data_IF_581339228193
#
_entry.id   IF_581339228193
#
_cell.length_a   1.000
_cell.length_b   1.000
_cell.length_c   1.000
_cell.angle_alpha   90.00
_cell.angle_beta   90.00
_cell.angle_gamma   90.00
#
_symmetry.space_group_name_H-M   'P 1'
#
loop_
_entity.id
_entity.type
_entity.pdbx_description
1 polymer ?
#
# COMPACT_ATOMS: atom_id res chain seq x y z
N UNK A 1 16.65 -17.28 28.99
CA UNK A 1 16.27 -16.14 28.08
C UNK A 1 16.71 -16.55 26.82
N UNK A 2 15.80 -16.40 25.96
CA UNK A 2 15.73 -16.24 24.49
C UNK A 2 17.00 -15.80 23.96
N UNK A 3 17.74 -16.10 22.88
CA UNK A 3 18.75 -16.10 22.11
C UNK A 3 18.14 -14.22 21.50
N UNK A 4 18.98 -13.29 21.83
CA UNK A 4 18.45 -12.19 21.12
C UNK A 4 19.91 -11.64 20.14
N UNK A 5 19.70 -10.72 18.97
CA UNK A 5 21.35 -10.38 18.63
C UNK A 5 21.15 -8.91 19.59
N UNK A 6 20.41 -7.78 18.99
CA UNK A 6 20.53 -6.68 19.32
C UNK A 6 19.38 -6.43 20.92
N UNK A 7 20.59 -5.43 21.86
CA UNK A 7 19.41 -4.88 22.42
C UNK A 7 19.11 -3.87 22.51
N UNK A 8 18.03 -2.82 22.52
CA UNK A 8 17.00 -1.32 22.20
C UNK A 8 16.63 -0.97 23.24
N UNK A 9 16.95 -0.23 23.91
CA UNK A 9 16.97 0.81 24.90
C UNK A 9 15.69 1.88 24.58
N UNK A 10 14.68 1.49 25.26
CA UNK A 10 13.48 2.17 24.76
C UNK A 10 13.69 3.65 24.68
N UNK A 11 14.19 4.13 25.74
CA UNK A 11 14.92 5.71 26.09
C UNK A 11 15.68 5.74 24.99
N UNK A 12 16.56 5.36 24.35
CA UNK A 12 17.67 5.44 23.46
C UNK A 12 17.05 5.58 21.93
N UNK A 13 17.87 6.31 21.00
CA UNK A 13 17.60 5.90 19.71
C UNK A 13 18.46 4.68 19.40
N UNK A 14 18.28 4.13 18.58
CA UNK A 14 18.87 2.63 18.29
C UNK A 14 19.10 2.29 16.68
N UNK A 15 20.45 1.76 16.14
CA UNK A 15 20.50 1.46 14.84
C UNK A 15 21.07 0.27 14.27
N UNK A 16 20.66 -0.27 13.48
CA UNK A 16 21.04 -1.67 12.83
C UNK A 16 21.13 -1.36 11.67
N UNK A 17 22.46 -1.77 11.15
CA UNK A 17 22.72 -1.89 9.53
C UNK A 17 23.91 -3.02 9.75
N UNK A 18 23.51 -4.06 8.69
CA UNK A 18 24.28 -5.31 8.44
C UNK A 18 24.68 -5.08 7.05
N UNK A 19 24.62 -4.38 6.00
CA UNK A 19 24.89 -4.63 4.65
C UNK A 19 23.39 -4.52 3.74
N UNK A 20 22.39 -5.69 4.24
CA UNK A 20 21.24 -6.40 3.90
C UNK A 20 20.47 -5.11 4.34
N UNK A 21 20.00 -4.90 5.58
CA UNK A 21 19.12 -4.30 6.10
C UNK A 21 19.58 -2.79 6.83
N UNK A 22 18.63 -1.80 7.00
CA UNK A 22 19.20 -0.57 7.78
C UNK A 22 17.86 -0.26 8.87
N UNK A 23 17.87 -0.77 9.85
CA UNK A 23 16.78 -0.04 10.77
C UNK A 23 17.31 0.88 11.61
N UNK A 24 16.42 2.29 11.88
CA UNK A 24 16.73 2.99 12.86
C UNK A 24 15.57 3.52 13.90
N UNK A 25 15.77 2.83 14.69
CA UNK A 25 14.31 3.13 15.62
C UNK A 25 14.50 4.59 16.28
N UNK A 26 14.00 5.49 16.48
CA UNK A 26 13.77 6.68 17.31
C UNK A 26 13.63 6.60 18.24
N UNK A 27 14.26 7.30 19.56
CA UNK A 27 13.87 7.27 21.08
C UNK A 27 12.43 7.52 21.34
N UNK A 28 12.05 6.72 22.12
CA UNK A 28 10.56 6.58 22.26
C UNK A 28 9.60 6.05 21.36
N UNK A 29 9.94 5.22 20.67
CA UNK A 29 9.57 4.58 19.64
C UNK A 29 8.97 3.15 20.28
N UNK A 30 9.65 2.55 21.43
CA UNK A 30 9.34 1.37 22.09
C UNK A 30 8.93 1.57 23.29
N UNK A 31 8.04 0.68 23.97
CA UNK A 31 7.32 1.14 25.36
C UNK A 31 8.00 0.56 26.05
N UNK A 32 9.05 -0.12 25.93
CA UNK A 32 10.36 -0.96 27.10
C UNK A 32 11.65 -1.35 26.24
N UNK A 33 12.34 -1.77 26.63
CA UNK A 33 13.83 -2.46 26.17
C UNK A 33 13.28 -3.52 25.43
N UNK A 34 13.99 -3.43 24.26
CA UNK A 34 13.38 -4.79 23.69
C UNK A 34 15.14 -5.68 23.29
N UNK A 35 14.93 -6.63 23.70
CA UNK A 35 15.87 -7.77 23.10
C UNK A 35 15.49 -8.64 21.57
N UNK A 36 16.06 -7.74 20.71
CA UNK A 36 15.49 -8.05 19.44
C UNK A 36 15.86 -9.02 18.77
N UNK A 37 15.38 -10.28 18.21
CA UNK A 37 15.47 -11.31 17.66
C UNK A 37 15.23 -11.12 16.35
N UNK A 38 16.67 -10.97 15.29
CA UNK A 38 17.26 -10.80 14.11
C UNK A 38 17.16 -11.93 13.26
N UNK A 39 16.39 -12.63 12.45
CA UNK A 39 16.38 -13.69 11.74
C UNK A 39 16.41 -13.03 9.77
N UNK A 40 17.77 -13.97 9.07
CA UNK A 40 17.50 -13.29 7.56
C UNK A 40 16.87 -14.89 7.22
N UNK A 41 16.38 -15.10 6.24
CA UNK A 41 16.11 -16.02 5.37
C UNK A 41 16.14 -15.75 3.97
N UNK A 42 16.73 -16.99 3.27
CA UNK A 42 17.04 -16.68 1.64
C UNK A 42 15.31 -16.87 1.30
N UNK A 43 14.67 -16.07 0.60
CA UNK A 43 13.11 -16.77 -0.19
C UNK A 43 14.02 -16.52 -2.03
N UNK A 44 13.50 -17.19 -2.64
CA UNK A 44 13.36 -16.96 -3.98
C UNK A 44 12.41 -17.50 -5.01
N UNK A 45 11.01 -17.14 -4.24
CA UNK A 45 9.62 -17.48 -4.91
C UNK A 45 9.70 -15.91 -5.83
N UNK A 46 9.24 -15.88 -6.72
CA UNK A 46 9.42 -15.17 -8.04
C UNK A 46 9.16 -13.80 -8.14
N UNK A 47 8.06 -13.58 -7.35
CA UNK A 47 8.22 -12.28 -6.75
C UNK A 47 8.94 -11.50 -5.07
N UNK A 48 9.81 -12.45 -4.90
CA UNK A 48 10.97 -12.04 -3.64
C UNK A 48 12.24 -11.31 -4.29
N UNK A 49 12.41 -9.97 -4.07
CA UNK A 49 13.63 -9.42 -5.04
C UNK A 49 14.60 -8.75 -3.75
N UNK A 50 14.72 -9.59 -2.12
CA UNK A 50 15.25 -9.78 -1.37
C UNK A 50 15.48 -10.64 -0.49
N UNK A 51 16.18 -10.83 0.60
CA UNK A 51 15.93 -11.67 1.76
C UNK A 51 14.85 -11.08 2.48
N UNK A 52 14.14 -12.10 3.22
CA UNK A 52 13.23 -12.05 3.91
C UNK A 52 13.71 -11.62 5.05
N UNK A 53 13.93 -10.35 5.66
CA UNK A 53 13.76 -10.01 6.91
C UNK A 53 13.09 -9.95 8.41
N UNK A 54 13.38 -10.84 9.32
CA UNK A 54 12.42 -11.30 10.79
C UNK A 54 12.99 -10.54 11.59
N UNK A 55 12.29 -8.87 11.75
CA UNK A 55 12.64 -8.24 12.66
C UNK A 55 11.78 -8.12 13.55
N UNK A 56 12.51 -9.34 14.79
CA UNK A 56 11.46 -9.32 15.91
C UNK A 56 9.85 -9.99 15.50
N UNK A 57 8.78 -9.68 16.95
CA UNK A 57 8.12 -10.05 16.55
C UNK A 57 6.74 -9.70 16.64
N UNK A 58 5.77 -9.63 15.76
CA UNK A 58 4.69 -8.22 15.29
C UNK A 58 4.17 -8.33 16.69
N UNK A 59 3.76 -9.39 17.24
CA UNK A 59 3.17 -9.36 18.73
C UNK A 59 3.48 -7.80 19.88
N UNK A 60 4.85 -7.39 19.18
CA UNK A 60 5.70 -6.29 20.23
C UNK A 60 5.24 -5.11 19.76
N UNK A 61 4.75 -4.06 20.13
CA UNK A 61 4.33 -2.79 19.97
C UNK A 61 5.46 -2.14 19.83
N UNK A 62 5.18 -0.96 18.87
CA UNK A 62 6.05 0.06 18.42
C UNK A 62 4.83 1.02 18.65
N UNK A 63 5.41 2.43 19.15
CA UNK A 63 4.66 3.13 19.74
C UNK A 63 4.68 4.43 18.32
N UNK A 64 5.80 4.34 17.48
CA UNK A 64 5.50 5.65 16.75
C UNK A 64 6.55 5.00 15.34
N UNK A 65 6.84 5.46 14.33
CA UNK A 65 7.15 4.97 13.24
C UNK A 65 8.84 5.02 13.00
N UNK A 66 9.37 3.71 12.76
CA UNK A 66 10.91 3.78 12.78
C UNK A 66 11.48 3.36 11.05
N UNK A 67 12.29 4.08 10.71
CA UNK A 67 12.90 4.23 9.32
C UNK A 67 14.04 2.47 9.37
N UNK A 68 12.94 1.78 7.56
CA UNK A 68 13.68 0.89 7.27
C UNK A 68 14.04 0.83 5.65
N UNK A 69 15.32 0.26 5.85
CA UNK A 69 15.68 -0.09 4.31
C UNK A 69 16.06 -1.39 3.94
N UNK A 70 15.97 -1.41 3.13
CA UNK A 70 16.11 -2.91 2.48
C UNK A 70 17.28 -2.91 1.18
N UNK A 71 18.67 -3.65 1.13
CA UNK A 71 18.80 -4.25 -0.41
C UNK A 71 18.35 -5.22 -0.96
N UNK A 72 18.25 -4.57 -2.34
CA UNK A 72 17.98 -5.90 -3.03
C UNK A 72 18.91 -6.73 -3.49
N UNK A 73 18.65 -7.72 -4.00
CA UNK A 73 19.90 -9.08 -4.31
C UNK A 73 20.18 -8.93 -6.09
N UNK A 74 18.51 -9.10 -6.92
CA UNK A 74 17.76 -9.05 -8.35
C UNK A 74 17.04 -8.32 -8.63
N UNK A 75 16.87 -6.99 -8.50
CA UNK A 75 16.00 -6.51 -9.06
C UNK A 75 16.31 -5.55 -10.28
N UNK A 76 15.54 -5.98 -11.33
CA UNK A 76 15.45 -5.34 -13.15
C UNK A 76 15.57 -3.92 -12.66
N UNK A 77 16.33 -3.29 -13.38
CA UNK A 77 15.58 -1.41 -13.37
C UNK A 77 14.66 -0.99 -13.69
N UNK A 78 14.09 -1.85 -14.98
CA UNK A 78 12.40 -1.88 -15.59
C UNK A 78 11.05 -2.19 -14.19
N UNK A 79 12.02 -2.62 -12.91
CA UNK A 79 10.72 -3.16 -12.25
C UNK A 79 11.23 -2.02 -10.93
N UNK A 80 11.99 -1.21 -10.85
CA UNK A 80 12.14 -0.89 -9.96
C UNK A 80 11.25 0.40 -9.27
N UNK A 81 10.55 1.18 -10.42
CA UNK A 81 9.55 2.03 -9.71
C UNK A 81 8.30 0.85 -9.35
N UNK A 82 7.92 -0.27 -9.29
CA UNK A 82 7.02 -0.96 -8.84
C UNK A 82 7.21 -2.01 -7.88
N UNK A 83 9.12 -1.92 -7.39
CA UNK A 83 9.28 -2.34 -6.10
C UNK A 83 8.74 -1.54 -4.87
N UNK A 84 8.27 -2.43 -4.00
CA UNK A 84 7.88 -2.08 -2.85
C UNK A 84 8.63 -2.79 -1.17
N UNK A 85 8.71 -2.29 -0.08
CA UNK A 85 8.78 -3.15 1.14
C UNK A 85 7.53 -3.65 1.27
N UNK A 86 7.64 -5.08 1.59
CA UNK A 86 6.40 -5.45 1.86
C UNK A 86 6.78 -6.43 3.41
N UNK A 87 5.41 -6.10 4.35
CA UNK A 87 5.16 -6.66 5.01
C UNK A 87 4.37 -7.90 5.12
N UNK A 88 5.12 -9.11 5.08
CA UNK A 88 4.54 -10.40 5.08
C UNK A 88 4.02 -10.59 6.84
N UNK A 89 2.76 -10.82 6.82
CA UNK A 89 1.80 -11.32 7.90
C UNK A 89 1.95 -12.98 8.05
N UNK A 90 1.30 -13.58 9.60
CA UNK A 90 1.65 -14.84 9.57
C UNK A 90 0.40 -15.07 8.56
N UNK A 91 -0.56 -14.68 8.61
CA UNK A 91 -1.52 -15.23 7.77
C UNK A 91 -1.27 -15.56 5.66
N UNK A 92 -0.31 -14.89 5.45
CA UNK A 92 0.26 -15.15 4.45
C UNK A 92 -0.32 -13.48 3.51
N UNK A 93 -1.14 -12.37 4.35
CA UNK A 93 -1.11 -11.49 3.72
C UNK A 93 -0.03 -10.29 3.29
N UNK A 94 -0.01 -9.92 1.99
CA UNK A 94 1.22 -9.11 2.29
C UNK A 94 0.44 -7.59 2.09
N UNK A 95 1.22 -6.99 3.04
CA UNK A 95 0.78 -5.08 3.19
C UNK A 95 2.16 -4.51 1.93
N UNK A 96 1.87 -3.77 1.65
CA UNK A 96 2.69 -2.70 0.90
C UNK A 96 3.19 -1.78 1.71
N UNK A 97 4.26 -1.60 2.07
CA UNK A 97 4.76 -0.34 2.91
C UNK A 97 4.80 0.75 2.44
N UNK A 98 5.32 0.83 1.06
CA UNK A 98 5.08 1.58 0.29
C UNK A 98 7.11 1.57 0.45
N UNK A 99 7.85 2.46 -0.28
CA UNK A 99 8.86 2.52 -0.92
C UNK A 99 9.48 3.76 -1.48
N UNK A 100 10.74 4.08 -1.29
CA UNK A 100 11.50 5.62 -1.81
C UNK A 100 13.03 4.52 -2.29
N UNK A 101 13.83 5.02 -3.30
CA UNK A 101 15.26 4.66 -3.85
C UNK A 101 15.76 5.63 -2.98
N UNK A 102 16.98 5.22 -2.25
CA UNK A 102 18.07 6.29 -2.00
C UNK A 102 19.00 5.17 -2.17
N UNK A 103 20.27 5.39 -2.11
CA UNK A 103 21.46 5.20 -2.15
C UNK A 103 21.44 3.37 -2.62
N UNK A 104 20.63 2.96 -3.33
CA UNK A 104 20.63 1.59 -3.46
C UNK A 104 19.75 0.85 -2.40
N UNK A 105 19.16 1.32 -1.84
CA UNK A 105 18.38 0.65 -0.87
C UNK A 105 17.03 1.38 -1.33
N UNK A 106 15.77 0.49 -0.71
CA UNK A 106 14.35 0.85 -0.85
C UNK A 106 14.10 1.27 0.86
N UNK A 107 13.63 2.54 1.04
CA UNK A 107 13.60 3.06 2.42
C UNK A 107 11.84 3.24 2.20
N UNK A 108 11.54 2.53 3.46
CA UNK A 108 9.89 3.23 4.59
C UNK A 108 10.14 3.54 5.73
N UNK A 109 8.89 3.66 6.01
CA UNK A 109 8.97 4.00 7.27
C UNK A 109 7.78 3.02 7.78
N UNK A 110 7.78 2.32 9.30
CA UNK A 110 7.00 1.21 9.60
C UNK A 110 6.79 1.45 11.11
N UNK A 111 5.69 1.09 11.89
CA UNK A 111 5.27 0.98 12.88
C UNK A 111 4.93 -0.49 13.61
N UNK A 112 5.77 -1.37 12.99
CA UNK A 112 5.36 -2.42 13.50
C UNK A 112 6.50 -3.48 13.11
N UNK A 113 6.73 -4.50 13.75
CA UNK A 113 8.01 -5.71 13.90
C UNK A 113 7.21 -6.87 13.29
N UNK A 114 8.21 -7.75 12.85
CA UNK A 114 7.67 -8.75 11.42
C UNK A 114 8.34 -9.26 10.34
N UNK A 115 7.83 -9.92 9.45
CA UNK A 115 8.78 -9.87 8.14
C UNK A 115 8.66 -9.20 6.68
N UNK A 116 9.87 -8.56 6.68
CA UNK A 116 10.34 -7.40 5.57
C UNK A 116 10.26 -8.07 4.28
N UNK A 117 10.46 -7.87 3.27
CA UNK A 117 11.58 -8.16 1.84
C UNK A 117 11.47 -6.92 0.78
N UNK A 118 11.73 -7.18 -0.04
CA UNK A 118 11.62 -6.00 -1.15
C UNK A 118 10.10 -7.20 -2.42
N UNK A 119 9.44 -7.15 -2.94
CA UNK A 119 8.50 -7.44 -3.78
C UNK A 119 8.05 -6.44 -4.70
N UNK A 120 7.72 -6.64 -6.09
CA UNK A 120 6.64 -5.96 -6.78
C UNK A 120 5.62 -6.16 -6.92
N UNK A 121 4.74 -5.00 -7.45
CA UNK A 121 3.59 -5.08 -8.43
C UNK A 121 3.38 -4.57 -9.67
N UNK A 122 2.95 -4.91 -10.14
CA UNK A 122 2.58 -4.62 -12.12
C UNK A 122 0.93 -4.84 -12.51
N UNK A 123 0.19 -4.72 -10.99
CA UNK A 123 -1.22 -5.30 -11.71
C UNK A 123 -2.12 -3.71 -11.12
N UNK A 124 -3.03 -3.32 -12.31
CA UNK A 124 -3.56 -2.52 -11.82
C UNK A 124 -5.14 -2.83 -10.73
N UNK A 125 -5.43 -1.55 -9.97
CA UNK A 125 -6.80 -2.34 -9.48
C UNK A 125 -8.28 -2.33 -10.17
N UNK A 126 -9.03 -2.96 -10.02
CA UNK A 126 -10.41 -3.11 -10.25
C UNK A 126 -11.19 -2.75 -10.12
N UNK A 127 -12.24 -2.27 -10.98
CA UNK A 127 -13.17 -1.34 -11.23
C UNK A 127 -14.46 -2.07 -11.41
N UNK A 128 -15.70 -2.23 -10.99
CA UNK A 128 -16.42 -2.99 -10.52
C UNK A 128 -17.99 -2.03 -10.76
N UNK A 129 -18.50 -2.24 -11.65
CA UNK A 129 -19.80 -1.19 -11.84
C UNK A 129 -20.96 -1.83 -11.85
N UNK A 130 -21.66 -1.85 -10.25
CA UNK A 130 -23.04 -2.76 -10.12
C UNK A 130 -24.48 -1.82 -10.24
N UNK A 131 -24.06 -0.58 -10.73
CA UNK A 131 -25.63 -0.33 -11.36
C UNK A 131 -25.35 0.39 -12.70
N UNK A 132 -24.48 0.81 -13.21
CA UNK A 132 -24.31 1.91 -14.30
C UNK A 132 -24.66 1.03 -15.60
N UNK A 133 -25.24 2.01 -16.30
CA UNK A 133 -25.71 1.50 -17.24
C UNK A 133 -26.18 2.35 -17.89
N UNK A 134 -26.15 2.58 -19.76
CA UNK A 134 -26.62 3.52 -20.35
C UNK A 134 -27.60 4.56 -20.44
N UNK A 135 -29.06 3.90 -20.05
CA UNK A 135 -29.84 5.14 -19.28
C UNK A 135 -29.78 5.01 -18.19
N UNK A 136 -29.80 6.38 -17.54
CA UNK A 136 -29.52 7.13 -15.88
C UNK A 136 -30.80 7.32 -15.65
N UNK A 137 -31.90 7.48 -16.63
CA UNK A 137 -32.92 8.70 -16.58
C UNK A 137 -33.53 8.47 -15.23
N UNK A 138 -34.12 8.63 -13.93
CA UNK A 138 -34.71 8.72 -12.23
C UNK A 138 -33.40 7.74 -11.80
N UNK A 139 -32.32 7.32 -12.16
CA UNK A 139 -31.62 6.92 -11.05
C UNK A 139 -30.84 7.84 -10.12
N UNK A 140 -30.81 8.32 -8.60
CA UNK A 140 -30.36 8.87 -7.87
C UNK A 140 -29.14 8.78 -7.95
N UNK A 141 -28.53 7.00 -7.76
CA UNK A 141 -26.99 7.40 -7.94
C UNK A 141 -26.34 6.13 -8.27
N UNK A 142 -25.22 6.56 -8.97
CA UNK A 142 -24.20 4.66 -9.68
C UNK A 142 -23.43 4.42 -8.36
N UNK A 143 -23.35 3.43 -8.61
CA UNK A 143 -22.54 2.71 -7.33
C UNK A 143 -21.17 1.80 -8.16
N UNK A 144 -20.22 1.70 -7.58
CA UNK A 144 -18.82 1.17 -7.89
C UNK A 144 -18.30 0.25 -6.83
N UNK A 145 -17.94 -1.11 -6.99
CA UNK A 145 -16.82 -1.82 -6.15
C UNK A 145 -14.96 -1.58 -6.99
N UNK A 146 -14.67 -1.06 -6.18
CA UNK A 146 -12.96 -0.50 -6.34
C UNK A 146 -12.40 -1.99 -5.22
N UNK A 147 -11.04 -2.41 -6.01
CA UNK A 147 -10.11 -3.14 -5.21
C UNK A 147 -8.81 -3.35 -5.73
N UNK A 148 -8.05 -3.47 -4.41
CA UNK A 148 -6.58 -3.49 -4.79
C UNK A 148 -6.07 -4.83 -4.48
N UNK A 149 -4.73 -4.78 -5.17
CA UNK A 149 -4.83 -6.74 -4.58
C UNK A 149 -3.32 -6.60 -3.61
N UNK A 150 -2.97 -5.69 -2.99
CA UNK A 150 -2.21 -5.20 -1.77
C UNK A 150 -2.99 -4.57 -1.11
N UNK A 151 -3.28 -5.21 0.13
CA UNK A 151 -3.31 -3.97 1.63
C UNK A 151 -2.17 -3.05 1.82
N UNK A 152 -2.25 -1.82 1.71
CA UNK A 152 -0.81 -0.56 2.00
C UNK A 152 -1.14 -0.14 3.73
N UNK A 153 -0.06 0.04 4.14
CA UNK A 153 0.94 0.24 5.39
C UNK A 153 1.52 1.16 5.48
N UNK A 154 2.21 1.56 6.44
CA UNK A 154 3.90 2.15 6.25
C UNK A 154 3.87 3.14 5.98
N UNK A 155 4.38 3.50 4.81
CA UNK A 155 4.24 4.96 4.15
C UNK A 155 3.28 4.90 2.25
N UNK A 156 2.73 3.71 2.52
CA UNK A 156 2.34 3.36 1.38
C UNK A 156 0.87 4.71 0.82
N UNK A 157 0.44 5.15 0.09
CA UNK A 157 -0.84 5.55 -0.13
C UNK A 157 -1.13 4.86 -0.48
N UNK A 158 -2.76 4.75 -0.20
CA UNK A 158 -3.67 3.73 -0.42
C UNK A 158 -4.24 4.24 -1.79
N UNK A 159 -5.34 3.36 -2.30
CA UNK A 159 -6.06 3.62 -3.53
C UNK A 159 -6.69 4.67 -4.06
N UNK A 160 -6.16 4.87 -4.82
CA UNK A 160 -6.61 6.75 -5.01
C UNK A 160 -7.71 6.78 -5.95
N UNK A 161 -8.70 7.83 -6.37
CA UNK A 161 -9.64 7.62 -7.25
C UNK A 161 -10.03 9.02 -7.73
N UNK A 162 -10.33 9.02 -9.54
CA UNK A 162 -10.71 10.54 -9.76
C UNK A 162 -12.01 10.16 -10.44
N UNK A 163 -13.13 10.89 -10.21
CA UNK A 163 -14.65 10.90 -11.19
C UNK A 163 -14.85 12.10 -12.13
N UNK A 164 -14.63 11.81 -13.40
CA UNK A 164 -15.67 13.09 -13.90
C UNK A 164 -16.81 12.70 -14.49
N UNK A 165 -17.96 13.63 -14.78
CA UNK A 165 -18.25 13.89 -15.69
C UNK A 165 -18.56 14.88 -16.94
N UNK A 166 -18.57 14.98 -18.37
CA UNK A 166 -18.12 15.16 -19.30
C UNK A 166 -16.85 16.22 -18.90
N UNK A 167 -16.30 15.47 -18.47
CA UNK A 167 -14.57 15.90 -18.32
C UNK A 167 -14.41 16.73 -16.54
N UNK A 168 -15.66 16.97 -16.53
CA UNK A 168 -15.26 17.93 -15.08
C UNK A 168 -15.40 17.43 -13.71
N UNK A 169 -15.21 17.41 -12.78
CA UNK A 169 -14.91 16.57 -11.36
C UNK A 169 -16.46 16.56 -11.19
N UNK A 170 -16.39 15.13 -10.11
CA UNK A 170 -17.70 14.81 -9.64
C UNK A 170 -17.02 14.49 -8.11
N UNK A 171 -18.02 14.13 -7.03
CA UNK A 171 -17.61 14.04 -5.94
C UNK A 171 -18.10 12.09 -5.72
N UNK A 172 -17.56 11.18 -5.51
CA UNK A 172 -17.69 9.97 -5.26
C UNK A 172 -17.64 9.76 -3.74
N UNK A 173 -18.40 9.06 -2.90
CA UNK A 173 -18.28 8.92 -1.13
C UNK A 173 -17.92 7.37 -1.66
N UNK A 174 -16.50 7.43 -0.31
CA UNK A 174 -15.72 6.06 -0.17
C UNK A 174 -16.26 5.42 0.99
N UNK A 175 -16.20 4.07 0.54
CA UNK A 175 -16.62 3.48 1.97
C UNK A 175 -16.13 2.32 2.30
N UNK A 176 -14.88 2.20 2.69
CA UNK A 176 -13.78 1.44 3.01
C UNK A 176 -14.21 -0.13 2.83
N UNK A 177 -15.06 -0.17 3.96
CA UNK A 177 -15.35 -1.36 4.40
C UNK A 177 -16.42 -2.14 3.60
N UNK A 178 -16.91 -1.74 2.59
CA UNK A 178 -17.37 -2.66 1.66
C UNK A 178 -16.99 -2.18 0.06
N UNK A 179 -15.30 -1.46 0.39
CA UNK A 179 -14.92 -1.17 -0.96
C UNK A 179 -16.11 -0.37 -2.39
N UNK A 180 -17.13 0.46 -1.38
CA UNK A 180 -17.79 1.00 -2.16
C UNK A 180 -17.60 2.84 -2.86
N UNK A 181 -17.36 2.66 -3.90
CA UNK A 181 -17.63 4.01 -4.05
C UNK A 181 -18.85 4.51 -4.84
N UNK A 182 -19.64 5.69 -4.71
CA UNK A 182 -20.96 6.05 -5.10
C UNK A 182 -20.83 7.66 -5.33
N UNK A 183 -21.54 7.63 -6.34
CA UNK A 183 -21.95 9.51 -6.92
C UNK A 183 -23.64 9.39 -7.10
N UNK A 184 -23.88 10.09 -6.23
CA UNK A 184 -24.88 10.57 -6.18
C UNK A 184 -25.57 12.01 -6.89
N UNK A 185 -26.51 12.12 -7.86
CA UNK A 185 -26.83 12.65 -8.94
C UNK A 185 -27.56 13.57 -8.20
N UNK A 186 -27.22 14.93 -8.00
CA UNK A 186 -27.75 16.43 -7.56
C UNK A 186 -28.58 17.28 -8.19
N UNK A 187 -29.09 16.89 -9.27
CA UNK A 187 -29.92 17.49 -9.99
C UNK A 187 -29.07 18.85 -11.25
N UNK A 188 -27.22 18.47 -11.04
CA UNK A 188 -26.22 19.93 -11.72
C UNK A 188 -26.05 19.52 -12.56
N UNK A 189 -26.29 17.69 -13.33
CA UNK A 189 -26.30 17.30 -14.60
C UNK A 189 -27.69 17.67 -15.47
N UNK A 190 -27.59 18.31 -16.35
CA UNK A 190 -28.96 18.55 -17.01
C UNK A 190 -29.22 17.19 -18.07
N UNK A 191 -30.32 17.42 -18.43
CA UNK A 191 -31.23 16.02 -19.51
C UNK A 191 -29.91 15.87 -20.47
N UNK A 192 -29.84 14.51 -21.17
CA UNK A 192 -29.05 14.68 -22.48
C UNK A 192 -27.80 13.05 -22.47
N UNK A 193 -27.16 13.27 -23.21
CA UNK A 193 -25.98 12.36 -23.28
C UNK A 193 -24.31 12.79 -22.77
N UNK A 194 -24.06 11.94 -21.37
CA UNK A 194 -23.07 12.27 -20.77
C UNK A 194 -22.16 11.25 -20.82
N UNK A 195 -20.53 11.95 -20.56
CA UNK A 195 -19.40 11.02 -20.53
C UNK A 195 -19.31 10.86 -19.47
N UNK A 196 -19.10 9.66 -18.55
CA UNK A 196 -18.58 9.22 -17.31
C UNK A 196 -17.34 8.62 -17.39
N UNK A 197 -16.21 9.14 -16.67
CA UNK A 197 -14.84 8.35 -16.44
C UNK A 197 -14.73 8.49 -14.88
N UNK A 198 -13.64 7.52 -14.57
CA UNK A 198 -13.63 6.88 -13.52
C UNK A 198 -12.41 6.43 -13.60
N UNK A 199 -10.69 6.97 -13.22
CA UNK A 199 -9.89 6.67 -13.18
C UNK A 199 -9.61 6.32 -11.18
N UNK A 200 -8.88 4.65 -11.41
CA UNK A 200 -8.57 4.25 -10.32
C UNK A 200 -6.37 4.14 -10.18
N UNK A 201 -5.93 4.79 -9.21
CA UNK A 201 -4.30 4.81 -9.36
C UNK A 201 -3.81 4.22 -8.16
N UNK A 202 -3.49 3.19 -7.71
CA UNK A 202 -2.50 2.05 -6.68
C UNK A 202 -1.77 2.87 -5.99
N UNK A 203 -0.97 2.25 -5.17
CA UNK A 203 0.14 2.72 -4.41
C UNK A 203 1.31 3.35 -5.44
N UNK A 204 1.55 2.16 -6.84
CA UNK A 204 2.87 2.03 -7.67
C UNK A 204 2.26 2.57 -8.82
N UNK A 205 1.45 3.30 -8.48
CA UNK A 205 0.98 4.13 -10.11
C UNK A 205 0.37 2.95 -11.33
N UNK A 206 -0.12 1.64 -11.11
CA UNK A 206 -1.06 1.25 -11.91
C UNK A 206 -2.40 1.64 -11.93
N UNK A 207 -2.64 1.77 -13.05
CA UNK A 207 -3.96 2.36 -13.46
C UNK A 207 -5.08 1.70 -13.84
N UNK A 208 -6.17 1.92 -13.73
CA UNK A 208 -7.46 1.38 -14.08
C UNK A 208 -8.98 2.59 -14.59
N UNK A 209 -9.00 2.83 -15.61
CA UNK A 209 -9.88 3.48 -16.53
C UNK A 209 -11.26 2.57 -16.53
N UNK A 210 -12.41 3.49 -15.83
CA UNK A 210 -13.64 3.07 -16.30
C UNK A 210 -14.22 4.24 -17.20
N UNK A 211 -14.63 4.07 -18.44
CA UNK A 211 -15.30 5.06 -19.57
C UNK A 211 -16.34 4.50 -19.49
N UNK A 212 -17.70 4.64 -19.65
CA UNK A 212 -19.08 4.95 -20.81
C UNK A 212 -19.83 6.12 -20.83
N UNK A 213 -20.90 6.39 -21.90
CA UNK A 213 -21.58 7.28 -22.01
C UNK A 213 -23.19 6.67 -21.39
N UNK A 214 -23.66 7.76 -20.74
CA UNK A 214 -25.18 7.68 -20.41
C UNK A 214 -26.25 8.69 -20.75
N UNK A 215 -26.99 8.03 -20.80
CA UNK A 215 -28.34 9.65 -20.81
C UNK A 215 -29.13 9.14 -19.51
N UNK A 216 -29.39 10.63 -19.42
CA UNK A 216 -29.87 11.33 -17.99
C UNK A 216 -31.26 11.99 -18.58
#
# INVERSE_FOLDING_TARGET
HDPYNYYLPYNQESMIDNGSIQVHIPRGALYEDCYLQYQLTTDRSDNVYSSVHQLHFPTTPVHSYYDLAIRPVVLPESLRNKAFVALCEPNNEIVNCGGSWKDGLLHTQVRTFGDFCIMVDETPPTIQALNFKPDLRGVSRIDFTIRDNFDTGGTAQGLRFTATIDGHWVLMKYDAKNARLTHYFDGSITPGQHQFRLVLTDALDNETVFEQTFTR
#
